data_IF_540320739700
#
_entry.id   IF_540320739700
#
_cell.length_a   1.000
_cell.length_b   1.000
_cell.length_c   1.000
_cell.angle_alpha   90.00
_cell.angle_beta   90.00
_cell.angle_gamma   90.00
#
_symmetry.space_group_name_H-M   'P 1'
#
loop_
_entity.id
_entity.type
_entity.pdbx_description
1 polymer ?
#
# COMPACT_ATOMS: atom_id res chain seq x y z
N UNK A 1 8.85 8.93 -20.54
CA UNK A 1 8.50 7.63 -19.74
C UNK A 1 6.62 8.08 -18.89
N UNK A 2 5.63 7.17 -19.27
CA UNK A 2 4.07 7.43 -18.45
C UNK A 2 4.26 7.50 -17.20
N UNK A 3 3.80 8.39 -16.95
CA UNK A 3 3.41 8.50 -15.31
C UNK A 3 2.47 7.35 -14.67
N UNK A 4 1.97 6.64 -15.17
CA UNK A 4 1.52 5.54 -14.55
C UNK A 4 2.53 4.14 -14.53
N UNK A 5 3.57 4.40 -15.22
CA UNK A 5 5.02 3.43 -14.95
C UNK A 5 5.64 3.42 -13.48
N UNK A 6 6.12 5.06 -13.36
CA UNK A 6 6.99 5.51 -12.63
C UNK A 6 5.92 5.16 -11.00
N UNK A 7 4.14 5.26 -10.97
CA UNK A 7 3.69 5.27 -9.98
C UNK A 7 3.42 3.31 -9.88
N UNK A 8 3.89 2.49 -10.78
CA UNK A 8 3.61 1.36 -10.13
C UNK A 8 5.25 1.12 -9.99
N UNK A 9 6.25 1.53 -9.98
CA UNK A 9 7.62 1.36 -9.98
C UNK A 9 7.40 1.76 -8.33
N UNK A 10 6.75 2.68 -8.46
CA UNK A 10 6.48 3.31 -6.98
C UNK A 10 5.83 2.37 -5.50
N UNK A 11 4.62 2.18 -6.36
CA UNK A 11 3.75 0.63 -5.73
C UNK A 11 4.61 -0.56 -5.21
N UNK A 12 5.23 -0.99 -6.23
CA UNK A 12 5.79 -1.92 -6.04
C UNK A 12 7.60 -1.81 -5.16
N UNK A 13 7.95 -0.60 -4.87
CA UNK A 13 8.65 -0.07 -3.91
C UNK A 13 8.36 -0.34 -2.56
N UNK A 14 7.18 0.19 -2.76
CA UNK A 14 6.48 0.22 -1.23
C UNK A 14 5.88 -1.11 -0.63
N UNK A 15 5.16 -2.19 -1.50
CA UNK A 15 4.92 -3.31 -1.17
C UNK A 15 6.19 -4.35 -1.41
N UNK A 16 7.19 -4.29 -1.61
CA UNK A 16 8.44 -4.64 -1.17
C UNK A 16 9.06 -4.22 0.25
N UNK A 17 8.20 -3.37 0.67
CA UNK A 17 9.18 -2.81 2.34
C UNK A 17 7.66 -3.17 3.68
N UNK A 18 6.80 -3.46 3.37
CA UNK A 18 5.98 -4.59 4.39
C UNK A 18 6.27 -5.99 4.73
N UNK A 19 6.24 -6.03 5.55
CA UNK A 19 6.03 -7.74 6.26
C UNK A 19 4.85 -8.25 6.09
N UNK A 20 5.50 -9.29 6.18
CA UNK A 20 3.69 -10.28 5.73
C UNK A 20 2.52 -9.98 6.58
N UNK A 21 2.80 -9.66 7.68
CA UNK A 21 1.52 -8.88 8.84
C UNK A 21 0.95 -8.04 7.88
N UNK A 22 2.21 -7.08 7.57
CA UNK A 22 1.41 -6.19 7.20
C UNK A 22 1.07 -5.60 5.57
N UNK A 23 1.46 -6.75 4.68
CA UNK A 23 0.87 -6.94 3.56
C UNK A 23 -0.78 -7.46 3.81
N UNK A 24 -1.37 -8.91 4.87
CA UNK A 24 -2.02 -9.26 5.11
C UNK A 24 -3.09 -8.01 4.99
N UNK A 25 -2.98 -6.85 6.21
CA UNK A 25 -3.49 -5.71 6.08
C UNK A 25 -3.84 -4.88 5.05
N UNK A 26 -3.02 -4.90 4.19
CA UNK A 26 -2.54 -4.30 2.85
C UNK A 26 -3.69 -4.80 1.82
N UNK A 27 -3.70 -6.29 1.89
CA UNK A 27 -4.55 -6.87 1.03
C UNK A 27 -6.38 -6.61 1.55
N UNK A 28 -6.44 -7.01 2.99
CA UNK A 28 -7.76 -6.53 3.25
C UNK A 28 -8.65 -5.04 3.18
N UNK A 29 -7.43 -4.39 3.35
CA UNK A 29 -7.61 -2.72 2.95
C UNK A 29 -8.13 -2.23 1.45
N UNK A 30 -6.85 -3.04 0.73
CA UNK A 30 -7.54 -3.29 -0.84
C UNK A 30 -8.81 -3.78 -1.34
N UNK A 31 -9.29 -4.97 -0.81
CA UNK A 31 -10.55 -5.37 -1.06
C UNK A 31 -11.34 -4.64 -0.81
N UNK A 32 -11.76 -3.87 0.36
CA UNK A 32 -12.76 -2.78 0.74
C UNK A 32 -12.07 -1.25 0.04
N UNK A 33 -11.19 -1.18 -0.84
CA UNK A 33 -11.21 0.24 -1.17
C UNK A 33 -11.68 0.45 -2.47
N UNK A 34 -12.30 1.47 -2.64
CA UNK A 34 -13.00 1.38 -4.34
C UNK A 34 -12.99 0.55 -5.23
N UNK A 35 -13.22 0.38 -6.26
CA UNK A 35 -12.85 -0.26 -7.61
C UNK A 35 -13.34 0.81 -8.64
N UNK A 36 -12.48 1.09 -9.97
CA UNK A 36 -12.54 1.05 -10.98
C UNK A 36 -13.96 0.63 -11.49
N UNK A 37 -14.50 0.86 -12.49
CA UNK A 37 -15.60 0.55 -13.27
C UNK A 37 -15.43 -1.32 -13.43
N UNK A 38 -13.85 -1.40 -14.21
CA UNK A 38 -13.17 -2.48 -14.70
C UNK A 38 -12.73 -3.07 -13.31
N UNK A 39 -13.21 -3.33 -12.17
CA UNK A 39 -12.66 -4.01 -11.16
C UNK A 39 -11.56 -3.64 -10.29
N UNK A 40 -10.44 -2.43 -10.90
CA UNK A 40 -9.11 -2.85 -10.96
C UNK A 40 -9.03 -1.99 -9.82
N UNK A 41 -8.06 -1.99 -8.81
CA UNK A 41 -7.71 -0.30 -7.48
C UNK A 41 -7.25 0.40 -8.63
N UNK A 42 -7.29 1.72 -8.14
CA UNK A 42 -6.44 2.64 -8.67
C UNK A 42 -4.92 2.58 -8.18
N UNK A 43 -3.57 2.86 -8.71
CA UNK A 43 -2.82 2.34 -8.81
C UNK A 43 -2.01 3.48 -7.31
N UNK A 44 -2.61 4.59 -7.54
CA UNK A 44 -2.44 5.28 -6.26
C UNK A 44 -3.05 5.31 -4.90
N UNK A 45 -4.43 4.62 -5.22
CA UNK A 45 -5.26 4.35 -4.22
C UNK A 45 -4.17 2.88 -3.29
N UNK A 46 -3.61 2.32 -4.31
CA UNK A 46 -2.79 0.86 -3.28
C UNK A 46 -1.41 1.69 -2.88
N UNK A 47 -0.73 2.82 -3.96
CA UNK A 47 0.05 3.17 -2.91
C UNK A 47 -0.65 3.93 -1.64
N UNK A 48 -1.48 4.83 -1.74
CA UNK A 48 -2.01 5.30 -0.32
C UNK A 48 -1.78 4.46 1.10
N UNK A 49 -2.37 3.29 0.75
CA UNK A 49 -2.87 2.37 1.30
C UNK A 49 -1.92 1.81 2.19
N UNK A 50 -0.76 1.62 0.85
CA UNK A 50 0.99 1.24 1.68
C UNK A 50 1.41 1.61 2.59
N UNK A 51 1.52 3.47 2.10
CA UNK A 51 2.19 4.66 2.97
C UNK A 51 1.11 4.21 4.10
N UNK A 52 0.13 4.63 4.51
CA UNK A 52 -0.34 4.78 5.88
C UNK A 52 0.27 3.75 6.41
N UNK A 53 -0.15 2.34 5.98
CA UNK A 53 0.29 1.04 6.93
C UNK A 53 1.51 1.24 7.09
N UNK A 54 3.00 1.28 6.29
CA UNK A 54 4.21 1.70 6.64
C UNK A 54 4.70 2.93 7.97
N UNK A 55 3.56 4.12 7.78
CA UNK A 55 3.69 5.03 8.65
C UNK A 55 2.95 4.72 9.62
N UNK A 56 1.55 4.50 9.74
CA UNK A 56 1.06 4.07 11.22
C UNK A 56 2.20 2.49 11.81
N UNK A 57 2.89 1.67 11.43
CA UNK A 57 3.70 0.89 11.84
C UNK A 57 5.25 1.52 12.64
N UNK A 58 5.75 2.72 11.98
CA UNK A 58 6.72 3.10 12.05
C UNK A 58 6.51 4.05 13.11
N UNK A 59 4.94 4.96 13.10
CA UNK A 59 4.77 5.67 14.28
C UNK A 59 4.60 4.61 15.65
N UNK A 60 4.07 3.62 15.67
CA UNK A 60 4.17 2.67 16.78
C UNK A 60 5.39 2.27 17.57
N UNK A 61 6.24 2.66 16.62
CA UNK A 61 7.70 1.96 17.05
C UNK A 61 7.86 0.68 17.89
N UNK A 62 9.33 -0.02 18.09
CA UNK A 62 8.80 -0.46 18.86
C UNK A 62 8.39 0.12 20.16
N UNK A 63 7.64 -0.98 20.71
CA UNK A 63 7.21 -0.84 22.36
C UNK A 63 8.46 -0.57 22.92
N UNK A 64 9.15 0.24 23.45
CA UNK A 64 9.69 0.75 24.27
C UNK A 64 9.66 0.10 25.44
N UNK A 65 10.10 -0.89 25.47
CA UNK A 65 10.21 -1.83 26.70
C UNK A 65 11.67 -1.28 27.59
#
# INVERSE_FOLDING_TARGET
MSYAAQERGWVAKLLARLTPEQRERYEKECRAAPRHRSGKLYDGARAKIAERILYEDAMKGPAIE
#
